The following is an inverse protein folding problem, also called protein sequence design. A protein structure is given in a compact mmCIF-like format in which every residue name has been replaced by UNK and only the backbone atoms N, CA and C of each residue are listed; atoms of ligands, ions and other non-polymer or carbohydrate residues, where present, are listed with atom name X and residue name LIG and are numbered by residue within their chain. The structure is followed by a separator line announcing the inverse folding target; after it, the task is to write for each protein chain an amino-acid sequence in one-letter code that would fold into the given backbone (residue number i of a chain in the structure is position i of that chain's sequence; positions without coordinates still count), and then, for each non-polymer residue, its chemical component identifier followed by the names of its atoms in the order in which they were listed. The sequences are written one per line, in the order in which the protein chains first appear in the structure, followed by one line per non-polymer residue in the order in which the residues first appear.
data_IF_993080017154
#
_entry.id   IF_993080017154
#
_cell.length_a   1.000
_cell.length_b   1.000
_cell.length_c   1.000
_cell.angle_alpha   90.00
_cell.angle_beta   90.00
_cell.angle_gamma   90.00
#
_symmetry.space_group_name_H-M   'P 1'
#
loop_
_entity.id
_entity.type
_entity.pdbx_description
1 polymer ?
#
# COMPACT_ATOMS: atom_id res chain seq x y z
N UNK A 1 -35.65 22.31 45.65
CA UNK A 1 -34.49 21.98 45.33
C UNK A 1 -35.02 21.02 44.34
N UNK A 2 -33.94 21.52 42.88
CA UNK A 2 -34.29 21.22 41.70
C UNK A 2 -33.09 20.19 41.42
N UNK A 3 -33.10 19.09 41.49
CA UNK A 3 -31.70 18.41 40.70
C UNK A 3 -31.23 18.72 39.27
N UNK A 4 -30.42 19.43 39.09
CA UNK A 4 -29.77 19.28 37.26
C UNK A 4 -29.46 18.11 37.30
N UNK A 5 -29.78 17.47 36.42
CA UNK A 5 -29.14 16.48 35.52
C UNK A 5 -27.87 17.05 34.31
N UNK A 6 -27.07 16.68 34.44
CA UNK A 6 -26.04 17.38 33.64
C UNK A 6 -26.36 16.14 32.67
N UNK A 7 -26.75 16.08 31.86
CA UNK A 7 -26.23 15.53 30.80
C UNK A 7 -25.21 15.39 29.24
N UNK A 8 -24.43 14.57 29.86
CA UNK A 8 -23.06 14.86 29.35
C UNK A 8 -23.13 14.44 27.62
N UNK A 9 -23.31 15.24 26.85
CA UNK A 9 -22.94 15.46 24.95
C UNK A 9 -21.97 14.18 24.96
N UNK A 10 -22.23 13.29 24.56
CA UNK A 10 -21.10 12.47 23.65
C UNK A 10 -20.94 13.15 22.65
N UNK A 11 -20.27 13.50 21.92
CA UNK A 11 -19.57 14.13 20.70
C UNK A 11 -18.97 13.07 19.85
N UNK A 12 -19.94 12.15 19.45
CA UNK A 12 -19.55 11.17 18.49
C UNK A 12 -19.18 12.07 17.03
N UNK A 13 -18.00 12.47 17.02
CA UNK A 13 -16.89 12.24 15.81
C UNK A 13 -17.16 11.91 15.22
N UNK A 14 -17.80 12.01 13.66
CA UNK A 14 -18.21 11.39 12.78
C UNK A 14 -16.89 11.00 12.17
N UNK A 15 -15.94 10.56 12.35
CA UNK A 15 -14.97 10.39 11.35
C UNK A 15 -14.93 9.72 9.78
N UNK A 16 -15.27 10.86 9.20
CA UNK A 16 -15.24 10.69 7.59
C UNK A 16 -13.86 9.60 7.08
N UNK A 17 -14.54 8.64 6.52
CA UNK A 17 -13.18 7.46 6.30
C UNK A 17 -12.50 8.76 5.36
N UNK A 18 -11.24 8.76 5.54
CA UNK A 18 -10.32 9.34 4.47
C UNK A 18 -9.71 8.37 4.01
N UNK A 19 -9.42 8.14 2.93
CA UNK A 19 -8.38 7.06 2.00
C UNK A 19 -6.96 7.82 1.83
N UNK A 20 -6.01 7.42 2.68
CA UNK A 20 -4.90 7.88 2.59
C UNK A 20 -3.74 6.98 1.91
N UNK A 21 -2.92 7.26 1.18
CA UNK A 21 -1.37 6.76 0.23
C UNK A 21 -0.25 6.79 1.36
N UNK A 22 0.06 5.40 1.17
CA UNK A 22 1.55 5.29 2.03
C UNK A 22 2.75 6.32 0.92
N UNK A 23 3.17 7.14 1.47
CA UNK A 23 3.94 7.44 0.26
C UNK A 23 5.49 6.71 -0.19
N UNK A 24 6.20 5.72 1.06
CA UNK A 24 7.00 5.29 1.25
C UNK A 24 6.73 3.84 2.06
N UNK A 25 7.61 3.14 1.85
CA UNK A 25 7.17 1.13 3.08
C UNK A 25 7.13 1.85 4.36
N UNK A 26 5.96 1.35 4.60
CA UNK A 26 5.20 1.54 5.86
C UNK A 26 5.35 0.46 6.97
N UNK A 27 5.86 0.27 7.91
CA UNK A 27 5.49 -0.85 8.66
C UNK A 27 4.64 -1.20 9.26
N UNK A 28 3.67 -2.56 9.03
CA UNK A 28 2.67 -2.50 10.01
C UNK A 28 2.54 -3.81 11.23
N UNK A 29 1.79 -3.35 11.41
CA UNK A 29 1.21 -4.13 13.13
C UNK A 29 0.13 -4.84 13.04
N UNK A 30 -0.16 -5.99 13.80
CA UNK A 30 -1.62 -6.83 14.14
C UNK A 30 -2.26 -6.21 15.20
N UNK A 31 -1.74 -5.66 15.89
CA UNK A 31 -2.30 -5.18 17.46
C UNK A 31 -1.63 -3.12 17.34
N UNK A 32 -2.75 -2.48 18.08
CA UNK A 32 -2.57 -0.71 18.36
C UNK A 32 -0.61 -0.67 18.93
N UNK A 33 -1.05 -1.76 20.01
CA UNK A 33 0.25 -1.44 21.00
C UNK A 33 1.78 -2.05 20.73
N UNK A 34 1.47 -2.61 19.91
CA UNK A 34 2.85 -3.75 19.35
C UNK A 34 3.80 -3.20 18.54
N UNK A 35 4.93 -3.32 19.49
CA UNK A 35 6.07 -2.90 18.78
C UNK A 35 6.60 -4.08 17.70
N UNK A 36 5.96 -5.11 17.73
CA UNK A 36 6.35 -6.58 16.49
C UNK A 36 5.87 -5.74 15.16
N UNK A 37 7.26 -5.68 14.41
CA UNK A 37 6.72 -5.33 13.15
C UNK A 37 6.50 -6.82 12.71
N UNK A 38 5.04 -6.56 12.13
CA UNK A 38 4.41 -7.90 11.40
C UNK A 38 4.65 -8.04 9.87
N UNK A 39 4.87 -6.96 9.41
CA UNK A 39 4.78 -6.43 7.40
C UNK A 39 5.30 -5.73 6.88
N UNK A 40 5.15 -5.47 5.75
CA UNK A 40 5.31 -3.84 5.28
C UNK A 40 3.81 -3.89 4.35
N UNK A 41 3.54 -2.21 4.10
CA UNK A 41 2.35 -1.73 3.59
C UNK A 41 3.53 -0.65 2.53
N UNK A 42 3.40 -1.57 1.53
CA UNK A 42 3.63 -0.68 0.15
C UNK A 42 3.29 0.54 -0.23
N UNK A 43 4.01 1.84 -0.98
CA UNK A 43 3.28 2.76 -1.08
C UNK A 43 2.52 2.90 -2.35
N UNK A 44 1.61 4.12 -3.01
CA UNK A 44 0.69 4.10 -3.42
C UNK A 44 -0.49 3.69 -3.36
N UNK A 45 -1.04 2.28 -2.55
CA UNK A 45 -1.98 1.61 -2.03
C UNK A 45 -3.05 2.69 -1.16
N UNK A 46 -4.54 2.65 -1.53
CA UNK A 46 -4.79 3.28 -0.52
C UNK A 46 -5.29 2.23 0.71
N UNK A 47 -5.71 3.27 1.49
CA UNK A 47 -6.14 2.30 2.46
C UNK A 47 -7.10 3.66 3.29
N UNK A 48 -7.76 3.07 3.80
CA UNK A 48 -9.16 3.21 4.64
C UNK A 48 -9.08 3.87 6.08
N UNK A 49 -9.09 4.64 6.52
CA UNK A 49 -8.37 5.11 7.81
C UNK A 49 -9.71 4.69 8.87
N UNK A 50 -9.74 4.23 10.02
CA UNK A 50 -10.76 3.52 10.45
C UNK A 50 -11.06 4.34 11.83
N UNK A 51 -9.28 4.30 12.50
CA UNK A 51 -9.43 4.95 14.13
C UNK A 51 -8.06 5.46 14.24
N UNK A 52 -7.81 6.47 14.56
CA UNK A 52 -6.18 6.73 14.94
C UNK A 52 -5.99 6.37 16.61
N UNK A 53 -4.77 5.60 17.18
CA UNK A 53 -4.64 4.74 18.42
C UNK A 53 -3.20 5.43 18.52
N UNK A 54 -3.20 6.65 19.80
CA UNK A 54 -1.68 7.04 19.91
C UNK A 54 -1.02 7.51 18.85
N UNK A 55 0.74 6.84 18.55
CA UNK A 55 1.14 7.44 16.80
C UNK A 55 0.80 6.31 15.80
N UNK A 56 -0.06 5.36 16.28
CA UNK A 56 -0.87 4.40 15.04
C UNK A 56 -1.95 4.99 14.26
N UNK A 57 -2.39 4.33 12.89
CA UNK A 57 -3.89 4.73 12.13
C UNK A 57 -3.82 2.35 12.52
N UNK A 58 -5.39 2.67 12.62
CA UNK A 58 -5.99 0.98 12.28
C UNK A 58 -6.59 1.52 10.73
N UNK A 59 -6.23 0.54 10.26
CA UNK A 59 -6.63 0.96 8.54
C UNK A 59 -7.21 -0.33 7.72
N UNK A 60 -7.93 -0.18 6.82
CA UNK A 60 -8.55 -1.32 6.37
C UNK A 60 -7.67 -1.15 5.03
N UNK A 61 -7.38 -1.94 4.20
CA UNK A 61 -7.31 -2.35 3.14
C UNK A 61 -7.72 -3.45 2.16
N UNK A 62 -7.92 -3.26 1.00
CA UNK A 62 -8.53 -4.39 -0.03
C UNK A 62 -8.02 -4.46 -0.82
N UNK A 63 -7.62 -5.97 -1.56
CA UNK A 63 -6.98 -6.69 -2.64
C UNK A 63 -7.26 -7.96 -2.64
N UNK A 64 -6.03 -8.58 -3.61
CA UNK A 64 -6.42 -9.97 -3.87
C UNK A 64 -5.39 -11.00 -2.85
N UNK A 65 -5.68 -11.96 -2.48
CA UNK A 65 -4.63 -12.60 -1.71
C UNK A 65 -4.42 -14.41 -3.24
N UNK A 66 -3.23 -14.42 -3.57
CA UNK A 66 -3.05 -15.88 -3.92
C UNK A 66 -3.27 -16.73 -2.56
N UNK A 67 -3.68 -18.00 -3.20
CA UNK A 67 -3.72 -19.06 -2.36
C UNK A 67 -1.89 -20.09 -1.74
N UNK A 68 -1.07 -19.50 -2.78
CA UNK A 68 0.52 -20.04 -2.97
C UNK A 68 1.01 -18.90 -2.03
N UNK A 69 0.67 -17.65 -1.52
CA UNK A 69 1.37 -17.00 -0.86
C UNK A 69 0.01 -15.92 0.59
N UNK A 70 -0.05 -16.52 0.74
CA UNK A 70 -1.32 -16.23 1.72
C UNK A 70 -1.14 -15.18 2.54
N UNK A 71 0.47 -15.15 2.69
CA UNK A 71 0.97 -13.49 3.84
C UNK A 71 0.88 -12.68 2.96
N UNK A 72 0.25 -12.59 1.55
CA UNK A 72 0.76 -11.51 0.62
C UNK A 72 -0.19 -10.68 0.05
N UNK A 73 -1.08 -9.96 0.10
CA UNK A 73 -2.09 -9.33 -0.52
C UNK A 73 -1.85 -7.99 -1.63
N UNK A 74 -2.21 -8.41 -2.81
CA UNK A 74 -1.99 -7.50 -4.19
C UNK A 74 -3.28 -6.90 -4.31
N UNK A 75 -2.69 -5.74 -4.98
CA UNK A 75 -3.15 -4.90 -5.35
C UNK A 75 -4.29 -5.06 -6.43
N UNK A 76 -3.75 -5.71 -7.46
CA UNK A 76 -4.89 -6.60 -8.37
C UNK A 76 -4.51 -8.14 -8.59
N UNK A 77 -5.88 -8.69 -9.28
CA UNK A 77 -5.99 -9.63 -9.48
C UNK A 77 -5.33 -10.64 -10.49
N UNK A 78 -4.41 -11.81 -9.97
CA UNK A 78 -3.64 -12.46 -10.92
C UNK A 78 -2.28 -12.13 -10.97
N UNK A 79 -1.86 -10.45 -10.57
CA UNK A 79 -0.79 -9.86 -10.93
C UNK A 79 0.19 -9.76 -9.54
N UNK A 80 1.86 -9.86 -9.89
CA UNK A 80 1.86 -9.67 -8.29
C UNK A 80 2.63 -8.14 -7.57
N UNK A 81 1.74 -7.55 -7.75
CA UNK A 81 1.73 -5.94 -7.69
C UNK A 81 1.75 -5.73 -5.83
N UNK A 82 2.18 -6.13 -4.95
CA UNK A 82 2.24 -6.02 -3.77
C UNK A 82 1.13 -4.96 -3.10
N UNK A 83 0.43 -4.64 -2.66
CA UNK A 83 -0.42 -3.92 -1.46
C UNK A 83 0.48 -3.49 -0.20
N UNK A 84 0.37 -4.69 0.35
CA UNK A 84 0.68 -5.10 1.88
C UNK A 84 1.52 -6.72 2.09
N UNK A 85 2.17 -7.02 2.45
CA UNK A 85 2.95 -8.28 2.94
C UNK A 85 3.05 -8.68 4.38
N UNK A 86 2.65 -9.48 5.17
CA UNK A 86 3.28 -10.05 6.42
C UNK A 86 4.37 -10.89 6.26
N UNK A 87 5.31 -10.98 7.32
CA UNK A 87 6.13 -12.16 7.13
C UNK A 87 5.62 -13.28 7.52
N UNK A 88 6.55 -14.41 6.63
CA UNK A 88 5.95 -15.77 6.70
C UNK A 88 5.59 -16.39 8.19
N UNK A 89 5.87 -16.01 9.17
CA UNK A 89 5.82 -16.31 10.56
C UNK A 89 4.26 -15.63 11.03
N UNK A 90 4.04 -14.77 10.51
CA UNK A 90 2.80 -13.90 10.95
C UNK A 90 1.59 -14.34 10.20
N UNK A 91 0.85 -14.77 10.82
CA UNK A 91 -0.97 -15.14 9.97
C UNK A 91 -1.62 -13.57 10.18
N UNK A 92 -2.17 -13.11 8.68
CA UNK A 92 -3.04 -11.86 8.75
C UNK A 92 -4.19 -12.14 9.10
N UNK A 93 -4.93 -11.79 9.85
CA UNK A 93 -6.47 -12.28 9.20
C UNK A 93 -7.00 -11.36 8.36
N UNK A 94 -7.39 -11.93 7.61
CA UNK A 94 -8.32 -10.84 6.55
C UNK A 94 -9.95 -11.69 6.48
N UNK A 95 -10.92 -11.08 5.80
CA UNK A 95 -12.39 -11.01 5.33
C UNK A 95 -12.38 -11.12 4.30
N UNK A 96 -12.82 -12.58 3.59
CA UNK A 96 -13.21 -12.58 2.19
C UNK A 96 -14.11 -12.27 1.95
N UNK A 97 -13.89 -11.42 1.04
CA UNK A 97 -15.08 -10.10 0.57
C UNK A 97 -15.50 -11.25 -0.68
N UNK A 98 -14.82 -11.70 -1.58
CA UNK A 98 -15.17 -12.57 -2.78
C UNK A 98 -14.54 -13.29 -3.05
N UNK A 99 -14.80 -15.28 -3.03
CA UNK A 99 -14.13 -16.24 -2.85
C UNK A 99 -13.82 -16.51 -4.98
N UNK A 100 -12.51 -16.32 -4.90
CA UNK A 100 -11.87 -16.97 -6.13
C UNK A 100 -12.29 -18.20 -6.48
N UNK A 101 -12.37 -18.97 -7.65
CA UNK A 101 -12.66 -20.25 -8.40
C UNK A 101 -11.38 -21.05 -7.55
N UNK A 102 -11.64 -22.48 -7.82
CA UNK A 102 -10.63 -22.85 -7.61
C UNK A 102 -8.96 -22.54 -8.08
N UNK A 103 -8.47 -22.33 -7.04
CA UNK A 103 -6.78 -22.22 -7.27
C UNK A 103 -6.56 -19.94 -7.66
N UNK A 104 -7.97 -19.65 -7.98
CA UNK A 104 -7.71 -18.17 -8.28
C UNK A 104 -7.61 -17.44 -6.82
N UNK A 105 -7.31 -16.54 -7.58
CA UNK A 105 -7.49 -15.28 -5.86
C UNK A 105 -8.61 -14.86 -5.03
N UNK A 106 -8.53 -14.74 -4.15
CA UNK A 106 -9.53 -14.32 -3.29
C UNK A 106 -9.15 -12.98 -3.37
N UNK A 107 -10.75 -12.09 -3.19
CA UNK A 107 -10.59 -10.84 -3.13
C UNK A 107 -10.83 -10.69 -1.64
N UNK A 108 -10.28 -10.06 -0.55
CA UNK A 108 -10.18 -9.56 0.74
C UNK A 108 -10.24 -8.35 1.06
N UNK A 109 -10.52 -8.03 2.43
CA UNK A 109 -10.27 -7.18 3.33
C UNK A 109 -9.14 -7.30 4.13
N UNK A 110 -8.03 -6.39 4.70
CA UNK A 110 -6.97 -6.88 5.76
C UNK A 110 -7.63 -5.40 6.95
N UNK A 111 -7.48 -5.62 8.00
CA UNK A 111 -7.31 -4.55 9.40
C UNK A 111 -5.72 -4.73 9.89
N UNK A 112 -5.18 -4.09 10.41
CA UNK A 112 -3.95 -3.61 10.35
C UNK A 112 -3.87 -2.65 10.79
N UNK A 113 -2.50 -2.00 11.35
CA UNK A 113 -1.83 -0.85 11.96
C UNK A 113 -0.87 -0.19 11.09
N UNK A 114 -0.25 0.72 11.15
CA UNK A 114 0.60 1.27 11.01
C UNK A 114 0.60 2.63 11.70
N UNK A 115 2.25 3.46 11.47
CA UNK A 115 2.37 4.67 11.80
C UNK A 115 1.67 5.43 10.90
N UNK A 116 1.38 6.90 11.84
CA UNK A 116 0.69 8.06 11.45
C UNK A 116 1.29 8.76 10.06
N UNK A 117 3.11 9.34 9.84
CA UNK A 117 3.52 9.73 9.12
C UNK A 117 3.86 9.51 8.37
N UNK A 118 4.35 10.04 7.03
CA UNK A 118 3.94 9.56 5.61
C UNK A 118 2.90 9.00 5.00
N UNK A 119 1.88 9.81 5.10
CA UNK A 119 0.43 9.39 4.41
C UNK A 119 0.36 10.49 3.83
N UNK A 120 -0.40 10.65 2.59
CA UNK A 120 -0.87 11.45 1.82
C UNK A 120 -2.43 11.67 1.54
N UNK A 121 -3.08 12.59 1.04
CA UNK A 121 -4.87 12.32 0.59
C UNK A 121 -4.84 12.32 -0.60
N UNK A 122 -3.63 12.82 -1.88
CA UNK A 122 -3.46 12.33 -3.11
C UNK A 122 -2.69 11.36 -3.46
N UNK A 123 -2.94 10.87 -4.62
CA UNK A 123 -2.24 9.73 -5.08
C UNK A 123 -1.53 10.17 -6.27
N UNK A 124 -1.97 11.02 -7.21
CA UNK A 124 -1.59 11.74 -8.44
C UNK A 124 -0.24 12.28 -8.48
N UNK A 125 0.46 13.15 -7.52
CA UNK A 125 1.65 14.11 -7.09
C UNK A 125 2.73 12.96 -6.51
N UNK A 126 2.27 11.71 -5.97
CA UNK A 126 3.15 10.67 -5.76
C UNK A 126 3.59 9.83 -7.14
N UNK A 127 2.60 9.59 -7.74
CA UNK A 127 3.04 8.94 -9.49
C UNK A 127 3.80 9.88 -10.37
N UNK A 128 3.12 11.59 -10.10
CA UNK A 128 3.90 12.27 -10.96
C UNK A 128 5.67 12.18 -10.86
N UNK A 129 5.78 12.11 -9.65
CA UNK A 129 7.05 12.31 -9.28
C UNK A 129 7.70 11.12 -9.51
N UNK A 130 7.27 9.81 -9.08
CA UNK A 130 7.77 8.26 -9.91
C UNK A 130 8.05 8.45 -10.97
N UNK A 131 7.10 8.81 -12.17
CA UNK A 131 7.44 9.15 -13.50
C UNK A 131 8.15 9.81 -13.50
N UNK A 132 8.42 11.13 -13.52
CA UNK A 132 9.30 12.27 -13.26
C UNK A 132 11.04 11.57 -13.09
N UNK A 133 10.81 11.16 -11.83
CA UNK A 133 12.07 10.55 -11.45
C UNK A 133 12.81 8.99 -12.01
N UNK A 134 12.06 8.00 -12.45
CA UNK A 134 12.24 7.11 -13.65
C UNK A 134 12.70 8.06 -14.96
N UNK A 135 11.88 8.81 -15.94
CA UNK A 135 12.01 9.63 -16.83
C UNK A 135 13.67 10.28 -16.95
N UNK A 136 14.25 10.88 -15.82
CA UNK A 136 14.83 11.61 -15.68
C UNK A 136 16.39 10.33 -15.37
N UNK A 137 16.40 9.83 -14.00
CA UNK A 137 17.07 8.57 -13.98
C UNK A 137 17.45 7.43 -14.69
N UNK A 138 16.59 7.13 -15.85
CA UNK A 138 16.84 5.84 -16.47
C UNK A 138 16.86 5.89 -18.25
N UNK A 139 16.79 7.45 -18.36
CA UNK A 139 17.34 8.13 -19.45
C UNK A 139 18.69 8.52 -19.67
N UNK A 140 19.70 8.36 -18.69
CA UNK A 140 20.98 9.07 -18.22
C UNK A 140 21.98 7.79 -19.39
N UNK A 141 21.90 6.69 -19.36
CA UNK A 141 22.77 5.58 -20.44
C UNK A 141 22.43 5.10 -21.27
N UNK A 142 21.26 5.05 -21.64
CA UNK A 142 20.40 4.52 -22.85
C UNK A 142 19.01 4.86 -22.94
N UNK A 143 18.52 4.50 -24.25
CA UNK A 143 16.93 4.91 -24.48
C UNK A 143 16.62 4.56 -23.09
N UNK A 144 14.88 5.47 -23.02
CA UNK A 144 14.28 5.15 -21.74
C UNK A 144 13.33 4.00 -22.51
N UNK A 145 12.99 2.53 -21.42
CA UNK A 145 11.96 2.01 -21.98
C UNK A 145 10.83 2.31 -21.25
N UNK A 146 9.24 2.08 -22.25
CA UNK A 146 8.64 2.57 -21.97
C UNK A 146 7.56 2.02 -21.02
N UNK A 147 6.69 2.59 -20.30
CA UNK A 147 6.25 2.07 -19.16
C UNK A 147 5.00 0.73 -20.02
N UNK A 148 5.35 0.27 -20.61
CA UNK A 148 4.14 -0.27 -21.25
C UNK A 148 4.75 -1.65 -22.07
N UNK A 149 6.43 -1.58 -22.30
CA UNK A 149 7.28 -2.16 -22.88
C UNK A 149 7.51 -4.07 -21.65
N UNK A 150 6.97 -3.91 -20.55
CA UNK A 150 6.82 -5.11 -19.78
C UNK A 150 5.66 -5.24 -19.25
N UNK A 151 5.03 -6.65 -18.57
CA UNK A 151 4.57 -6.37 -17.87
C UNK A 151 4.33 -6.09 -16.47
N UNK A 152 3.66 -6.21 -15.25
CA UNK A 152 3.61 -5.80 -14.00
C UNK A 152 4.76 -6.82 -13.51
N UNK A 153 4.62 -8.13 -13.58
CA UNK A 153 5.15 -8.99 -13.02
C UNK A 153 7.19 -9.02 -13.26
N UNK A 154 6.76 -7.73 -14.34
CA UNK A 154 8.80 -8.30 -14.81
C UNK A 154 9.19 -6.58 -14.46
N UNK A 155 8.44 -5.85 -14.06
CA UNK A 155 9.34 -4.39 -13.75
C UNK A 155 10.07 -4.16 -12.60
N UNK A 156 9.47 -4.82 -11.25
CA UNK A 156 10.81 -5.31 -10.35
C UNK A 156 11.54 -5.58 -10.38
N UNK A 157 12.03 -6.47 -11.37
CA UNK A 157 13.58 -7.26 -11.37
C UNK A 157 14.56 -6.15 -11.97
N UNK A 158 13.99 -6.19 -13.52
CA UNK A 158 13.99 -5.12 -14.66
C UNK A 158 14.92 -3.65 -13.59
N UNK A 159 14.19 -3.42 -13.28
CA UNK A 159 14.31 -1.96 -12.00
C UNK A 159 15.37 -2.08 -11.59
N UNK A 160 15.23 -2.95 -10.69
CA UNK A 160 16.11 -3.42 -9.32
C UNK A 160 17.60 -3.70 -10.29
N UNK A 161 17.35 -4.46 -11.32
CA UNK A 161 18.74 -4.98 -11.80
C UNK A 161 19.58 -3.51 -12.68
N UNK A 162 18.93 -2.25 -12.40
CA UNK A 162 19.73 -0.72 -12.50
C UNK A 162 20.01 -0.36 -11.57
N UNK A 163 18.96 -0.05 -10.67
CA UNK A 163 19.25 0.87 -9.46
C UNK A 163 20.47 1.39 -8.67
N UNK A 164 20.69 0.05 -8.59
CA UNK A 164 22.56 0.27 -8.53
C UNK A 164 23.54 1.61 -9.20
N UNK A 165 23.06 1.54 -10.47
CA UNK A 165 23.70 2.38 -11.57
C UNK A 165 22.85 3.99 -11.92
N UNK A 166 21.67 3.77 -11.20
CA UNK A 166 21.07 5.40 -11.47
C UNK A 166 21.30 6.62 -9.80
N UNK A 167 21.24 7.54 -9.64
CA UNK A 167 21.16 8.42 -8.49
C UNK A 167 19.78 8.03 -8.09
N UNK A 168 19.15 7.42 -8.35
CA UNK A 168 17.49 7.24 -7.35
C UNK A 168 17.85 6.87 -6.28
N UNK A 169 17.11 7.48 -5.12
CA UNK A 169 17.72 6.72 -3.69
C UNK A 169 16.84 5.63 -3.50
N UNK A 170 17.21 4.79 -2.45
CA UNK A 170 16.55 3.44 -2.01
C UNK A 170 15.36 3.32 -1.42
N UNK A 171 15.35 4.96 -1.22
CA UNK A 171 13.75 5.09 -0.30
C UNK A 171 12.41 4.96 -1.48
N UNK A 172 12.58 5.84 -2.35
CA UNK A 172 12.15 5.68 -3.61
C UNK A 172 11.94 4.49 -4.42
N UNK A 173 12.69 3.66 -4.23
CA UNK A 173 12.58 2.27 -4.77
C UNK A 173 10.99 2.14 -5.29
N UNK A 174 10.28 1.39 -4.04
CA UNK A 174 9.41 0.70 -4.10
C UNK A 174 8.25 1.77 -4.85
N UNK A 175 8.18 2.93 -4.67
CA UNK A 175 6.98 4.34 -5.47
C UNK A 175 7.65 3.89 -6.86
N UNK A 176 8.73 4.21 -7.33
CA UNK A 176 8.84 3.79 -8.93
C UNK A 176 8.72 2.56 -9.02
N UNK A 177 8.92 1.44 -8.52
CA UNK A 177 8.15 -0.10 -8.81
C UNK A 177 6.95 0.19 -8.67
N UNK A 178 6.51 0.55 -8.19
CA UNK A 178 4.47 0.52 -8.07
C UNK A 178 3.98 1.35 -9.27
N UNK A 179 4.71 2.62 -9.75
CA UNK A 179 4.62 3.38 -11.08
C UNK A 179 4.24 2.95 -11.79
N UNK A 180 5.74 2.39 -12.52
CA UNK A 180 5.83 1.22 -13.59
C UNK A 180 4.92 -0.18 -13.16
N UNK A 181 4.67 -0.41 -12.52
CA UNK A 181 3.78 -1.52 -12.35
C UNK A 181 2.52 -1.32 -12.90
N UNK A 182 1.66 -0.57 -12.57
CA UNK A 182 0.77 0.61 -12.50
C UNK A 182 0.59 0.57 -13.82
N UNK A 183 1.50 1.43 -14.20
CA UNK A 183 1.26 2.24 -15.92
C UNK A 183 1.54 1.61 -17.02
N UNK A 184 1.74 0.07 -16.50
CA UNK A 184 2.34 -0.91 -17.59
C UNK A 184 1.02 -1.62 -17.50
N UNK A 185 -0.16 -1.42 -16.58
CA UNK A 185 -1.39 -1.41 -16.70
C UNK A 185 -2.58 -0.71 -17.43
N UNK A 186 -2.21 0.30 -17.61
CA UNK A 186 -2.87 1.51 -17.76
C UNK A 186 -3.60 2.25 -16.93
N UNK A 187 -3.59 1.36 -15.28
CA UNK A 187 -3.92 2.22 -14.27
C UNK A 187 -3.64 3.77 -13.50
N UNK A 188 -2.42 4.17 -14.50
CA UNK A 188 -1.91 5.59 -13.92
C UNK A 188 -1.37 5.90 -15.62
N UNK A 189 -1.69 7.11 -15.64
CA UNK A 189 -1.55 8.22 -17.11
C UNK A 189 -0.74 8.86 -16.75
#
# INVERSE_FOLDING_TARGET
MKKLILASLLVSSTLSASMLYPTDVKPVYLAPDSKDIAGKLLPTNGIDVIEESGDKIKFSLKGFVNPAASNVIYYSNGERIIALSFAKTKTPKYEIIKKGETGKWDEVKVIAYTTKDNLEKDLKPMLDRAKQTYQESCSICHHLHKESQYNPNQWPSLFKSMLSRTPIDKKDEWLIIQYLQKASKGDVK
#
